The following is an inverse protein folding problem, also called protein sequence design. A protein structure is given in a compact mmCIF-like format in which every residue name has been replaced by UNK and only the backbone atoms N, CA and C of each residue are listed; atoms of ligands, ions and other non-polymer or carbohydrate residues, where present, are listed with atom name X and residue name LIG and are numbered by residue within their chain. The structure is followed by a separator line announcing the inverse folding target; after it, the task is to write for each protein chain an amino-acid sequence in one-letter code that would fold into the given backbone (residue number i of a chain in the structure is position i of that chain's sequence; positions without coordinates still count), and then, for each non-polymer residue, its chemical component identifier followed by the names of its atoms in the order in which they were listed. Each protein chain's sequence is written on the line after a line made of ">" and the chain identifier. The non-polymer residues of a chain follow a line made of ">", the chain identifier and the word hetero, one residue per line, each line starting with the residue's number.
data_IF_124426022324
#
_entry.id   IF_124426022324
#
_cell.length_a   1.000
_cell.length_b   1.000
_cell.length_c   1.000
_cell.angle_alpha   90.00
_cell.angle_beta   90.00
_cell.angle_gamma   90.00
#
_symmetry.space_group_name_H-M   'P 1'
#
loop_
_entity.id
_entity.type
_entity.pdbx_description
1 polymer ?
#
# COMPACT_ATOMS: atom_id res chain seq x y z
N UNK A 1 24.78 1.24 -35.23
CA UNK A 1 23.97 0.64 -34.54
C UNK A 1 22.47 1.44 -34.97
N UNK A 2 21.55 0.99 -35.55
CA UNK A 2 20.20 1.87 -35.80
C UNK A 2 19.73 2.31 -34.74
N UNK A 3 19.48 3.57 -34.31
CA UNK A 3 18.72 4.07 -33.15
C UNK A 3 17.28 3.14 -33.24
N UNK A 4 17.01 1.80 -32.27
CA UNK A 4 15.62 1.46 -32.20
C UNK A 4 14.62 2.90 -31.43
N UNK A 5 13.71 3.44 -32.16
CA UNK A 5 13.29 4.42 -30.92
C UNK A 5 11.90 3.60 -30.48
N UNK A 6 11.62 3.92 -29.35
CA UNK A 6 10.67 3.53 -29.06
C UNK A 6 9.24 4.17 -28.67
N UNK A 7 8.52 3.79 -29.21
CA UNK A 7 6.82 4.45 -29.48
C UNK A 7 5.99 3.91 -28.49
N UNK A 8 5.12 4.45 -27.92
CA UNK A 8 3.85 4.39 -27.38
C UNK A 8 2.55 5.10 -27.88
N UNK A 9 1.57 4.02 -28.36
CA UNK A 9 0.59 4.29 -29.15
C UNK A 9 -0.70 3.53 -28.67
N UNK A 10 -1.67 3.56 -28.95
CA UNK A 10 -2.83 2.79 -28.91
C UNK A 10 -2.87 1.65 -29.32
N UNK A 11 -3.47 0.35 -28.75
CA UNK A 11 -3.15 -0.91 -29.63
C UNK A 11 -4.55 -0.82 -30.35
N UNK A 12 -4.15 -1.50 -31.71
CA UNK A 12 -5.31 -1.41 -32.80
C UNK A 12 -5.61 -3.11 -32.74
N UNK A 13 -7.06 -3.37 -33.52
CA UNK A 13 -7.03 -4.45 -33.30
C UNK A 13 -6.50 -5.24 -34.35
N UNK A 14 -5.51 -5.19 -35.21
CA UNK A 14 -4.61 -5.43 -35.95
C UNK A 14 -3.18 -6.09 -35.10
N UNK A 15 -3.26 -5.31 -33.86
CA UNK A 15 -1.70 -5.64 -33.19
C UNK A 15 -2.18 -6.48 -31.60
N UNK A 16 -3.58 -7.38 -31.72
CA UNK A 16 -4.50 -8.12 -30.75
C UNK A 16 -3.60 -9.58 -30.50
N UNK A 17 -3.18 -10.21 -31.76
CA UNK A 17 -2.39 -11.36 -31.68
C UNK A 17 -1.39 -11.24 -31.44
N UNK A 18 -0.51 -10.06 -31.66
CA UNK A 18 0.59 -9.85 -30.85
C UNK A 18 1.03 -9.77 -29.68
N UNK A 19 0.18 -9.14 -29.35
CA UNK A 19 -0.65 -8.74 -27.57
C UNK A 19 -1.31 -10.35 -26.91
N UNK A 20 -1.81 -10.99 -27.26
CA UNK A 20 -2.08 -12.25 -27.02
C UNK A 20 -0.77 -13.76 -27.17
N UNK A 21 -0.16 -13.28 -28.08
CA UNK A 21 1.50 -13.49 -27.82
C UNK A 21 2.41 -13.39 -26.42
N UNK A 22 2.37 -12.31 -26.48
CA UNK A 22 3.58 -11.40 -25.42
C UNK A 22 2.27 -12.31 -24.59
N UNK A 23 1.13 -12.26 -23.82
CA UNK A 23 0.42 -12.61 -22.55
C UNK A 23 1.03 -14.14 -22.66
N UNK A 24 0.95 -14.76 -23.51
CA UNK A 24 1.03 -16.18 -23.14
C UNK A 24 2.68 -16.73 -22.72
N UNK A 25 3.33 -15.52 -23.15
CA UNK A 25 5.10 -15.66 -22.85
C UNK A 25 5.04 -15.20 -21.16
N UNK A 26 4.33 -14.40 -21.18
CA UNK A 26 4.38 -13.56 -19.62
C UNK A 26 3.56 -14.36 -18.34
N UNK A 27 2.53 -15.43 -18.85
CA UNK A 27 1.80 -16.24 -17.97
C UNK A 27 1.99 -17.50 -18.18
N UNK A 28 1.92 -18.00 -17.31
CA UNK A 28 1.37 -19.31 -17.48
C UNK A 28 -0.11 -19.56 -18.15
N UNK A 29 -0.30 -20.84 -18.57
CA UNK A 29 -2.10 -20.91 -19.33
C UNK A 29 -3.20 -20.76 -18.49
N UNK A 30 -3.22 -20.97 -16.95
CA UNK A 30 -3.99 -20.78 -15.86
C UNK A 30 -4.55 -19.44 -15.68
N UNK A 31 -3.14 -18.93 -16.43
CA UNK A 31 -3.51 -17.33 -15.72
C UNK A 31 -3.40 -16.46 -16.82
N UNK A 32 -3.55 -16.95 -18.21
CA UNK A 32 -3.57 -16.12 -19.15
C UNK A 32 -4.56 -15.62 -19.88
N UNK A 33 -5.01 -14.49 -19.79
CA UNK A 33 -6.26 -13.89 -20.84
C UNK A 33 -6.81 -14.63 -22.33
N UNK A 34 -7.80 -15.17 -22.53
CA UNK A 34 -8.37 -15.33 -23.62
C UNK A 34 -8.13 -14.83 -24.73
N UNK A 35 -8.16 -14.96 -25.96
CA UNK A 35 -8.17 -13.91 -26.82
C UNK A 35 -9.92 -13.12 -27.19
N UNK A 36 -10.98 -14.00 -26.90
CA UNK A 36 -12.07 -12.64 -26.57
C UNK A 36 -12.13 -11.91 -25.28
N UNK A 37 -11.27 -12.33 -24.41
CA UNK A 37 -11.17 -11.14 -23.53
C UNK A 37 -10.35 -9.92 -23.91
N UNK A 38 -9.54 -10.38 -24.93
CA UNK A 38 -8.45 -9.09 -25.43
C UNK A 38 -9.54 -8.35 -26.18
N UNK A 39 -10.46 -9.17 -27.22
CA UNK A 39 -11.34 -8.30 -28.29
C UNK A 39 -12.19 -7.59 -27.47
N UNK A 40 -12.86 -7.88 -26.16
CA UNK A 40 -13.44 -7.23 -25.69
C UNK A 40 -13.01 -5.99 -25.23
N UNK A 41 -11.76 -6.20 -24.37
CA UNK A 41 -11.47 -4.90 -23.49
C UNK A 41 -10.92 -3.97 -24.69
N UNK A 42 -10.09 -4.51 -26.04
CA UNK A 42 -9.72 -3.23 -27.17
C UNK A 42 -11.37 -2.33 -27.74
N UNK A 43 -12.38 -3.12 -27.53
CA UNK A 43 -13.37 -2.92 -28.60
C UNK A 43 -13.62 -1.82 -27.30
N UNK A 44 -14.09 -2.48 -26.47
CA UNK A 44 -14.69 -1.15 -25.29
C UNK A 44 -13.79 -0.32 -24.59
N UNK A 45 -13.12 -0.59 -24.20
CA UNK A 45 -11.86 0.26 -23.89
C UNK A 45 -10.44 0.34 -24.66
N UNK A 46 -10.86 0.54 -25.74
CA UNK A 46 -9.26 1.08 -26.63
C UNK A 46 -8.01 2.18 -26.27
N UNK A 47 -9.18 2.67 -25.92
CA UNK A 47 -8.56 4.14 -25.27
C UNK A 47 -7.75 3.68 -23.73
N UNK A 48 -7.81 3.18 -23.68
CA UNK A 48 -7.23 2.54 -22.31
C UNK A 48 -6.10 0.94 -22.47
N UNK A 49 -6.00 0.55 -23.80
CA UNK A 49 -5.34 -0.19 -24.62
C UNK A 49 -3.33 0.51 -24.84
N UNK A 50 -2.67 0.52 -24.23
CA UNK A 50 -1.20 0.75 -24.36
C UNK A 50 -0.57 0.19 -24.99
N UNK A 51 0.27 0.21 -26.09
CA UNK A 51 1.22 -0.47 -26.59
C UNK A 51 2.48 0.29 -26.39
N UNK A 52 4.02 -0.52 -26.41
CA UNK A 52 5.31 -0.28 -26.64
C UNK A 52 5.61 -0.50 -28.15
N UNK A 53 6.05 -0.11 -28.79
CA UNK A 53 6.59 -0.33 -30.31
C UNK A 53 8.22 -0.14 -30.07
N UNK A 54 8.42 -0.81 -31.12
CA UNK A 54 9.99 -0.72 -31.64
C UNK A 54 9.88 -0.17 -33.45
N UNK A 55 10.38 1.38 -33.57
CA UNK A 55 9.98 1.63 -35.07
C UNK A 55 11.19 1.15 -35.54
N UNK A 56 11.44 0.08 -37.09
CA UNK A 56 12.40 -0.11 -37.61
C UNK A 56 12.14 0.41 -38.79
N UNK A 57 12.56 1.84 -39.50
CA UNK A 57 11.90 2.27 -40.87
C UNK A 57 10.47 2.42 -40.59
N UNK A 58 9.98 2.22 -41.86
CA UNK A 58 8.14 1.98 -42.00
C UNK A 58 7.56 1.33 -41.02
N UNK A 59 8.25 0.01 -40.05
CA UNK A 59 7.65 -0.81 -39.27
C UNK A 59 7.56 -0.61 -37.98
N UNK A 60 6.81 -1.23 -37.39
CA UNK A 60 6.56 -1.18 -35.93
C UNK A 60 5.77 -2.39 -35.54
N UNK A 61 6.95 -2.70 -34.67
CA UNK A 61 6.77 -3.62 -33.45
C UNK A 61 6.33 -4.29 -32.48
N UNK A 62 4.77 -4.11 -31.98
CA UNK A 62 4.39 -4.46 -30.60
C UNK A 62 5.58 -5.27 -29.88
N UNK A 63 6.29 -4.53 -28.69
CA UNK A 63 6.83 -5.19 -27.48
C UNK A 63 6.59 -5.32 -26.00
N UNK A 64 5.31 -5.06 -25.82
CA UNK A 64 4.70 -4.98 -24.39
C UNK A 64 3.34 -4.11 -24.86
N UNK A 65 2.25 -4.14 -23.92
CA UNK A 65 1.34 -3.85 -23.80
C UNK A 65 1.07 -3.41 -22.64
N UNK A 66 -0.20 -2.82 -22.31
CA UNK A 66 -0.64 -2.58 -20.79
C UNK A 66 -2.56 -2.65 -21.60
N UNK A 67 -3.22 -3.44 -20.81
CA UNK A 67 -4.89 -3.19 -21.16
C UNK A 67 -5.44 -3.15 -20.21
N UNK A 68 -6.73 -2.04 -19.63
CA UNK A 68 -7.53 -1.94 -18.85
C UNK A 68 -8.89 -1.41 -18.89
N UNK A 69 -9.76 -1.63 -18.10
CA UNK A 69 -11.15 -1.31 -18.30
C UNK A 69 -11.04 -0.40 -16.92
N UNK A 70 -13.17 -0.13 -16.96
CA UNK A 70 -13.27 0.89 -15.98
C UNK A 70 -14.33 0.03 -15.33
N UNK A 71 -14.53 0.58 -13.84
CA UNK A 71 -15.36 0.26 -12.54
C UNK A 71 -15.53 1.27 -11.83
N UNK A 72 -16.91 1.34 -11.31
CA UNK A 72 -17.10 1.80 -10.22
C UNK A 72 -16.41 1.38 -8.96
N UNK A 73 -16.35 0.51 -8.87
CA UNK A 73 -15.51 -0.53 -7.60
C UNK A 73 -14.31 0.35 -7.51
N UNK A 74 -14.26 0.52 -5.81
CA UNK A 74 -13.07 1.00 -5.31
C UNK A 74 -12.07 0.44 -4.93
N UNK A 75 -12.07 -0.90 -5.37
CA UNK A 75 -11.23 -2.06 -5.25
C UNK A 75 -11.66 -3.38 -6.37
N UNK A 76 -10.27 -3.93 -6.50
CA UNK A 76 -10.93 -4.87 -7.45
C UNK A 76 -11.91 -6.40 -7.12
N UNK A 77 -12.63 -6.23 -7.93
CA UNK A 77 -13.92 -7.86 -7.17
C UNK A 77 -13.56 -8.47 -8.92
N UNK A 78 -14.48 -9.58 -8.60
CA UNK A 78 -14.68 -10.47 -10.10
C UNK A 78 -14.90 -9.72 -10.60
N UNK A 79 -15.97 -9.20 -10.81
CA UNK A 79 -16.92 -7.89 -11.82
C UNK A 79 -16.06 -7.19 -12.53
N UNK A 80 -15.69 -7.02 -11.70
CA UNK A 80 -14.61 -5.04 -12.03
C UNK A 80 -13.75 -5.65 -13.25
N UNK A 81 -12.90 -6.75 -12.75
CA UNK A 81 -11.84 -7.60 -13.71
C UNK A 81 -12.53 -8.58 -14.76
N UNK A 82 -14.13 -8.47 -14.90
CA UNK A 82 -15.25 -9.03 -16.06
C UNK A 82 -15.69 -7.99 -17.04
N UNK A 83 -15.97 -6.52 -16.54
CA UNK A 83 -16.68 -5.88 -17.29
C UNK A 83 -16.11 -4.20 -17.30
N UNK A 84 -16.13 -3.77 -18.37
CA UNK A 84 -15.99 -2.14 -18.68
C UNK A 84 -17.29 -1.58 -18.24
N UNK A 85 -17.13 -0.34 -17.65
CA UNK A 85 -18.47 0.71 -17.10
C UNK A 85 -17.99 1.84 -17.25
N UNK A 86 -18.15 2.67 -18.76
CA UNK A 86 -17.83 3.45 -19.32
C UNK A 86 -17.92 5.02 -18.14
N UNK A 87 -16.83 5.77 -18.31
CA UNK A 87 -17.31 7.04 -17.38
C UNK A 87 -17.01 6.69 -15.93
N UNK A 88 -16.46 5.52 -15.43
CA UNK A 88 -16.53 5.30 -14.13
C UNK A 88 -14.60 5.63 -13.34
N UNK A 89 -14.31 5.83 -12.16
CA UNK A 89 -13.09 6.25 -11.72
C UNK A 89 -12.21 5.85 -11.63
N UNK A 90 -12.54 4.26 -11.83
CA UNK A 90 -11.05 3.32 -11.61
C UNK A 90 -10.92 2.67 -12.80
N UNK A 91 -9.55 2.47 -12.95
CA UNK A 91 -8.90 2.01 -14.15
C UNK A 91 -8.24 0.99 -13.57
N UNK A 92 -8.87 -0.24 -13.74
CA UNK A 92 -8.90 -1.65 -13.34
C UNK A 92 -7.62 -2.55 -14.63
N UNK A 93 -6.81 -2.58 -14.34
CA UNK A 93 -5.24 -3.11 -14.97
C UNK A 93 -6.08 -4.69 -15.04
N UNK A 94 -5.55 -5.32 -16.35
CA UNK A 94 -5.81 -6.06 -16.70
C UNK A 94 -4.61 -6.88 -16.79
N UNK A 95 -3.77 -6.60 -17.40
CA UNK A 95 -2.81 -7.35 -18.24
C UNK A 95 -1.60 -6.07 -18.07
N UNK A 96 -0.09 -6.49 -17.34
CA UNK A 96 1.03 -5.88 -18.27
C UNK A 96 2.39 -6.50 -18.84
N UNK A 97 2.79 -6.59 -19.63
CA UNK A 97 3.34 -8.13 -20.20
C UNK A 97 4.36 -7.22 -21.20
N UNK A 98 5.49 -7.53 -21.14
CA UNK A 98 6.56 -7.70 -22.23
C UNK A 98 7.14 -8.47 -22.74
N UNK A 99 7.33 -8.45 -24.70
CA UNK A 99 7.82 -9.39 -24.36
C UNK A 99 9.08 -10.00 -24.55
N UNK A 100 9.56 -11.43 -24.29
CA UNK A 100 10.78 -12.14 -23.49
C UNK A 100 12.08 -11.65 -23.99
N UNK A 101 12.10 -11.46 -24.94
CA UNK A 101 13.73 -10.94 -25.22
C UNK A 101 14.07 -9.50 -24.89
N UNK A 102 12.78 -8.85 -24.35
CA UNK A 102 12.87 -7.12 -24.50
C UNK A 102 12.57 -6.70 -22.75
N UNK A 103 12.46 -8.26 -22.01
CA UNK A 103 12.74 -7.76 -20.58
C UNK A 103 13.54 -7.21 -19.74
N UNK A 104 13.94 -7.20 -18.77
CA UNK A 104 15.00 -6.78 -18.09
C UNK A 104 15.79 -5.28 -18.42
N UNK A 105 15.62 -4.50 -20.01
CA UNK A 105 15.70 -3.94 -20.51
C UNK A 105 15.20 -2.46 -19.98
N UNK A 106 14.20 -2.31 -18.83
CA UNK A 106 13.80 -1.35 -18.24
C UNK A 106 12.26 -0.57 -19.36
N UNK A 107 12.23 -1.62 -20.39
CA UNK A 107 10.78 -0.98 -21.26
C UNK A 107 9.28 -1.46 -20.34
N UNK A 108 9.22 -2.32 -19.52
CA UNK A 108 8.15 -2.42 -18.82
C UNK A 108 8.00 -0.76 -17.73
N UNK A 109 8.75 -0.57 -17.05
CA UNK A 109 8.88 1.01 -16.45
C UNK A 109 8.40 2.01 -16.78
N UNK A 110 9.46 1.82 -18.63
CA UNK A 110 8.82 3.19 -19.03
C UNK A 110 7.22 2.94 -19.88
N UNK A 111 7.04 2.28 -20.15
CA UNK A 111 5.93 1.86 -20.51
C UNK A 111 4.33 1.55 -19.63
N UNK A 112 5.30 1.54 -18.21
CA UNK A 112 3.66 1.39 -17.28
C UNK A 112 3.84 3.13 -16.71
N UNK A 113 4.97 4.20 -17.02
CA UNK A 113 5.13 4.99 -16.89
C UNK A 113 4.62 6.33 -18.05
N UNK A 114 4.54 6.11 -18.56
CA UNK A 114 3.81 6.44 -19.93
C UNK A 114 2.40 6.31 -19.83
N UNK A 115 1.59 5.14 -19.24
CA UNK A 115 0.40 4.91 -19.37
C UNK A 115 -0.24 5.45 -17.94
N UNK A 116 0.63 5.63 -17.27
CA UNK A 116 0.40 6.51 -15.98
C UNK A 116 0.33 7.87 -16.21
N UNK A 117 1.10 8.62 -17.22
CA UNK A 117 0.94 10.16 -17.27
C UNK A 117 -0.15 10.21 -18.53
N UNK A 118 0.06 9.32 -19.16
CA UNK A 118 -1.53 9.15 -20.30
C UNK A 118 -2.99 9.49 -19.29
N UNK A 119 -3.35 8.64 -18.15
CA UNK A 119 -4.06 9.05 -17.53
C UNK A 119 -4.41 9.68 -16.52
N UNK A 120 -3.32 10.22 -15.92
CA UNK A 120 -3.20 11.23 -15.63
C UNK A 120 -3.53 12.33 -15.76
N UNK A 121 -2.96 12.66 -17.40
CA UNK A 121 -3.29 13.70 -18.36
C UNK A 121 -4.95 14.11 -18.58
N UNK A 122 -5.55 12.84 -18.79
CA UNK A 122 -6.78 12.55 -18.54
C UNK A 122 -7.74 12.96 -17.60
N UNK A 123 -7.56 12.72 -16.49
CA UNK A 123 -7.88 12.73 -15.37
C UNK A 123 -7.89 14.04 -15.01
N UNK A 124 -7.29 15.34 -15.40
CA UNK A 124 -7.30 16.57 -15.42
C UNK A 124 -8.43 16.98 -16.77
N UNK A 125 -9.00 16.36 -17.30
CA UNK A 125 -10.24 16.65 -18.29
C UNK A 125 -12.01 16.50 -17.53
N UNK A 126 -12.24 17.19 -16.77
CA UNK A 126 -13.69 17.46 -16.60
C UNK A 126 -14.47 16.54 -17.29
N UNK A 127 -14.25 15.76 -18.33
CA UNK A 127 -15.30 14.61 -18.66
C UNK A 127 -14.79 13.56 -18.65
N UNK A 128 -13.61 13.22 -18.02
CA UNK A 128 -13.52 12.06 -17.06
C UNK A 128 -13.45 11.98 -15.59
N UNK A 129 -13.56 10.92 -15.04
CA UNK A 129 -14.17 10.51 -13.68
C UNK A 129 -12.61 9.52 -12.81
N UNK A 130 -11.66 9.64 -13.38
CA UNK A 130 -9.85 8.78 -13.50
C UNK A 130 -9.68 9.55 -11.47
N UNK A 131 -9.86 8.66 -10.63
CA UNK A 131 -9.64 8.76 -10.14
C UNK A 131 -8.35 8.09 -9.40
N UNK A 132 -8.38 6.41 -9.58
CA UNK A 132 -7.54 5.93 -9.35
C UNK A 132 -7.12 4.83 -10.39
N UNK A 133 -6.03 4.19 -10.18
CA UNK A 133 -5.87 2.74 -10.88
C UNK A 133 -5.43 1.71 -9.87
N UNK A 134 -6.13 0.52 -10.23
CA UNK A 134 -6.28 -0.10 -9.74
C UNK A 134 -5.37 -1.95 -10.47
N UNK A 135 -4.57 -2.64 -9.82
CA UNK A 135 -3.91 -4.18 -10.64
C UNK A 135 -3.77 -5.07 -9.14
N UNK A 136 -4.05 -6.37 -10.06
CA UNK A 136 -3.23 -7.65 -9.02
C UNK A 136 -1.54 -7.53 -9.33
N UNK A 137 -0.99 -7.81 -8.05
CA UNK A 137 0.14 -8.81 -8.51
C UNK A 137 0.56 -9.36 -7.77
N UNK A 138 1.72 -10.46 -8.59
CA UNK A 138 2.43 -11.26 -6.96
C UNK A 138 3.44 -10.64 -6.34
N UNK A 139 4.08 -10.93 -5.26
CA UNK A 139 4.56 -10.15 -3.89
C UNK A 139 6.01 -9.76 -4.62
N UNK A 140 6.40 -10.76 -5.62
CA UNK A 140 7.85 -10.65 -6.45
C UNK A 140 7.82 -9.46 -7.23
N UNK A 141 6.46 -8.76 -7.62
CA UNK A 141 6.34 -8.17 -8.18
C UNK A 141 6.26 -6.55 -7.71
N UNK A 142 6.02 -6.64 -6.52
CA UNK A 142 5.32 -5.43 -5.41
C UNK A 142 6.61 -4.27 -5.56
N UNK A 143 8.06 -4.25 -5.62
CA UNK A 143 8.73 -3.70 -5.72
C UNK A 143 8.89 -2.60 -6.79
N UNK A 144 8.57 -3.55 -8.37
CA UNK A 144 8.60 -2.83 -9.44
C UNK A 144 7.33 -1.77 -9.42
N UNK A 145 6.34 -2.09 -9.14
CA UNK A 145 4.48 -1.22 -9.43
C UNK A 145 4.86 -0.11 -7.98
N UNK A 146 5.24 -0.69 -6.92
CA UNK A 146 6.06 0.58 -6.15
C UNK A 146 6.64 1.61 -6.16
N UNK A 147 8.17 1.40 -7.07
CA UNK A 147 8.20 2.30 -7.87
C UNK A 147 7.83 2.76 -8.75
N UNK A 148 6.50 2.74 -9.44
CA UNK A 148 5.71 3.28 -9.92
C UNK A 148 4.65 4.14 -9.20
N UNK A 149 4.88 4.24 -8.21
CA UNK A 149 3.68 4.69 -7.07
C UNK A 149 2.80 3.74 -7.03
N UNK A 150 2.31 2.68 -6.99
CA UNK A 150 1.58 2.03 -6.44
C UNK A 150 1.87 1.96 -4.96
N UNK A 151 0.56 2.11 -4.30
CA UNK A 151 0.76 1.53 -3.00
C UNK A 151 0.10 -0.12 -2.75
N UNK A 152 0.79 -1.16 -1.69
CA UNK A 152 0.09 -2.46 -1.54
C UNK A 152 -1.18 -2.01 -0.61
N UNK A 153 -2.19 -2.64 -1.52
CA UNK A 153 -3.78 -2.60 -0.23
C UNK A 153 -3.52 -4.10 -0.01
N UNK A 154 -2.58 -5.38 -0.37
CA UNK A 154 -3.43 -6.74 0.43
C UNK A 154 -3.74 -7.66 -0.05
N UNK A 155 -4.38 -8.71 0.40
CA UNK A 155 -4.70 -9.92 -0.71
C UNK A 155 -6.08 -9.46 -1.29
N UNK A 156 -5.92 -10.04 -3.12
CA UNK A 156 -6.85 -9.40 -3.19
C UNK A 156 -8.18 -10.70 -2.93
N UNK A 157 -9.67 -10.11 -3.37
CA UNK A 157 -10.51 -10.99 -3.22
C UNK A 157 -10.21 -11.84 -4.77
N UNK A 158 -9.87 -11.26 -6.11
CA UNK A 158 -9.44 -12.08 -6.97
C UNK A 158 -8.39 -12.90 -7.19
N UNK A 159 -8.93 -14.11 -7.39
CA UNK A 159 -8.23 -15.09 -7.56
C UNK A 159 -8.02 -15.61 -9.08
N UNK A 160 -6.75 -15.70 -9.46
CA UNK A 160 -6.83 -16.22 -10.78
C UNK A 160 -5.08 -17.20 -10.48
N UNK A 161 -5.61 -18.56 -11.31
CA UNK A 161 -4.18 -19.23 -10.89
C UNK A 161 -3.92 -19.82 -9.82
N UNK A 162 -3.35 -20.80 -9.19
CA UNK A 162 -3.50 -21.04 -7.90
C UNK A 162 -2.74 -20.78 -6.77
N UNK A 163 -1.90 -19.10 -7.09
CA UNK A 163 -1.04 -19.17 -6.36
C UNK A 163 -1.89 -17.29 -5.71
N UNK A 164 -1.68 -16.70 -5.22
CA UNK A 164 -2.53 -15.67 -3.98
C UNK A 164 -1.81 -14.67 -4.92
N UNK A 165 -2.65 -13.51 -5.29
CA UNK A 165 -2.88 -12.55 -5.85
C UNK A 165 -3.09 -11.20 -4.85
N UNK A 166 -2.17 -9.90 -5.04
CA UNK A 166 -2.47 -9.05 -4.14
C UNK A 166 -2.75 -7.72 -5.09
N UNK A 167 -3.18 -6.72 -4.16
CA UNK A 167 -4.20 -5.83 -5.32
C UNK A 167 -2.91 -4.47 -4.56
N UNK A 168 -2.63 -3.62 -5.64
CA UNK A 168 -2.08 -2.61 -5.45
C UNK A 168 -2.90 -1.23 -6.43
N UNK A 169 -2.95 -0.51 -5.81
CA UNK A 169 -3.60 0.85 -5.70
C UNK A 169 -3.11 2.12 -6.33
N UNK A 170 -3.06 3.13 -7.16
CA UNK A 170 -2.32 4.83 -7.19
C UNK A 170 -3.38 5.49 -7.35
N UNK A 171 -3.59 6.49 -6.52
CA UNK A 171 -4.60 7.64 -7.01
C UNK A 171 -4.29 8.56 -7.74
N UNK A 172 -5.51 9.15 -8.57
CA UNK A 172 -4.89 10.50 -9.77
C UNK A 172 -4.87 11.89 -8.82
N UNK A 173 -4.15 12.36 -8.79
CA UNK A 173 -4.23 13.88 -8.11
C UNK A 173 -5.65 14.20 -9.41
N UNK A 174 -7.26 14.82 -8.84
CA UNK A 174 -8.01 15.34 -9.78
C UNK A 174 -7.76 16.86 -9.44
N UNK A 175 -7.18 17.24 -8.78
CA UNK A 175 -6.92 18.58 -8.01
C UNK A 175 -7.05 19.52 -9.33
N UNK A 176 -8.60 20.31 -9.69
CA UNK A 176 -9.11 21.46 -10.04
C UNK A 176 -9.46 22.57 -8.82
N UNK A 177 -8.03 22.70 -8.44
CA UNK A 177 -7.80 23.83 -7.32
C UNK A 177 -7.74 24.77 -8.08
N UNK A 178 -8.35 25.61 -9.03
CA UNK A 178 -8.35 26.61 -9.41
C UNK A 178 -8.20 27.95 -8.74
N UNK A 179 -7.82 28.60 -7.80
CA UNK A 179 -6.65 29.43 -6.92
C UNK A 179 -7.09 30.23 -8.19
N UNK A 180 -7.69 31.80 -7.84
CA UNK A 180 -7.45 32.82 -8.89
C UNK A 180 -6.15 33.54 -9.06
N UNK A 181 -5.22 33.54 -9.90
CA UNK A 181 -3.98 33.76 -10.13
C UNK A 181 -3.96 35.39 -10.30
N UNK A 182 -3.82 36.34 -9.76
CA UNK A 182 -3.90 38.05 -9.95
C UNK A 182 -2.95 37.96 -11.42
N UNK A 183 -3.60 39.20 -11.99
CA UNK A 183 -3.11 39.02 -13.21
C UNK A 183 -1.70 39.39 -13.55
N UNK A 184 -1.00 38.96 -14.99
CA UNK A 184 0.25 38.81 -15.04
C UNK A 184 0.76 40.23 -15.58
N UNK A 185 1.96 40.45 -15.16
CA UNK A 185 2.87 41.56 -15.68
C UNK A 185 4.25 40.73 -15.72
N UNK A 186 4.55 40.46 -17.10
CA UNK A 186 5.73 40.50 -17.90
C UNK A 186 6.64 40.08 -16.63
N UNK A 187 7.01 38.31 -16.72
CA UNK A 187 8.34 38.16 -16.95
C UNK A 187 9.59 38.18 -17.47
N UNK A 188 10.63 38.81 -16.92
CA UNK A 188 11.60 38.54 -18.09
C UNK A 188 12.63 37.08 -17.75
N UNK A 189 13.99 36.91 -18.68
CA UNK A 189 14.25 35.59 -18.61
C UNK A 189 15.03 35.13 -17.64
N UNK A 190 15.19 33.78 -17.66
CA UNK A 190 16.10 32.89 -17.16
C UNK A 190 16.97 33.13 -16.91
N UNK A 191 17.38 33.53 -15.83
CA UNK A 191 19.05 32.83 -15.10
C UNK A 191 18.59 32.92 -13.34
N UNK A 192 19.56 31.26 -13.20
CA UNK A 192 20.25 31.18 -12.36
C UNK A 192 19.37 30.42 -11.18
N UNK A 193 19.34 29.04 -10.99
CA UNK A 193 18.54 28.47 -9.79
C UNK A 193 19.40 28.89 -8.85
N UNK A 194 18.79 29.55 -7.65
CA UNK A 194 19.38 30.21 -6.59
C UNK A 194 20.10 28.82 -5.61
N UNK A 195 21.46 29.05 -4.60
CA UNK A 195 22.11 28.55 -3.95
C UNK A 195 20.97 28.13 -2.55
N UNK A 196 20.76 26.62 -2.24
CA UNK A 196 19.95 26.50 -1.58
C UNK A 196 18.65 25.62 -1.57
N UNK A 197 18.14 25.37 -3.31
CA UNK A 197 17.19 24.72 -3.36
C UNK A 197 17.31 22.84 -3.44
N UNK A 198 18.56 22.83 -3.43
CA UNK A 198 19.41 21.44 -2.93
C UNK A 198 19.47 20.73 -1.80
N UNK A 199 19.66 22.02 -0.70
CA UNK A 199 19.26 21.55 0.57
C UNK A 199 17.30 21.84 1.42
N UNK A 200 16.85 22.18 0.25
CA UNK A 200 15.81 22.61 0.48
C UNK A 200 14.73 20.72 0.05
N UNK A 201 15.34 20.22 -1.21
CA UNK A 201 14.92 19.19 -1.63
C UNK A 201 15.24 18.22 -0.90
N UNK A 202 16.54 18.26 -0.14
CA UNK A 202 16.94 17.26 0.81
C UNK A 202 16.46 17.27 2.24
N UNK A 203 16.00 18.68 2.54
CA UNK A 203 15.10 18.77 3.79
C UNK A 203 13.54 18.38 3.72
N UNK A 204 12.88 18.12 2.64
CA UNK A 204 11.68 17.31 2.61
C UNK A 204 11.92 15.93 2.63
N UNK A 205 13.19 15.47 3.14
CA UNK A 205 13.27 13.65 3.19
C UNK A 205 13.91 13.49 4.32
N UNK A 206 13.92 14.50 5.32
CA UNK A 206 14.61 14.35 6.50
C UNK A 206 13.36 15.02 7.73
N UNK A 207 12.51 13.98 8.47
CA UNK A 207 12.28 14.52 9.67
C UNK A 207 11.71 15.55 10.40
N UNK A 208 10.97 16.07 9.59
CA UNK A 208 10.81 17.41 10.34
C UNK A 208 8.83 17.42 10.77
N UNK A 209 8.13 16.26 10.72
CA UNK A 209 6.77 16.14 11.34
C UNK A 209 6.73 15.14 12.05
N UNK A 210 7.75 13.94 11.96
CA UNK A 210 7.03 12.80 12.94
C UNK A 210 6.93 12.50 14.31
N UNK A 211 5.46 12.64 14.83
CA UNK A 211 5.02 12.23 15.69
C UNK A 211 6.37 11.77 16.55
N UNK A 212 6.77 12.58 17.88
CA UNK A 212 7.60 11.89 18.83
C UNK A 212 6.99 11.21 19.56
N UNK A 213 7.13 9.22 19.66
CA UNK A 213 6.46 8.68 20.73
C UNK A 213 7.21 9.14 22.24
N UNK A 214 6.03 9.35 23.08
CA UNK A 214 6.74 9.17 24.85
C UNK A 214 6.47 8.29 25.70
N UNK A 215 7.51 7.49 26.31
CA UNK A 215 6.91 6.10 27.07
C UNK A 215 6.54 6.67 28.45
N UNK A 216 5.55 5.72 28.34
CA UNK A 216 4.87 5.31 29.91
C UNK A 216 5.51 6.15 31.21
N UNK A 217 6.72 6.19 31.16
CA UNK A 217 7.90 6.34 32.07
C UNK A 217 7.84 7.64 32.25
N UNK A 218 7.37 8.35 31.08
CA UNK A 218 8.22 9.73 30.95
C UNK A 218 6.88 10.93 31.64
N UNK A 219 5.89 10.22 32.05
CA UNK A 219 4.22 10.88 32.38
C UNK A 219 3.93 10.88 33.85
N UNK A 220 4.34 11.59 34.74
CA UNK A 220 4.43 12.14 36.19
C UNK A 220 3.62 10.78 36.89
N UNK A 221 1.91 10.81 36.12
CA UNK A 221 0.76 10.60 36.56
C UNK A 221 0.35 8.95 36.37
N UNK A 222 1.69 8.47 35.62
CA UNK A 222 1.78 7.08 35.43
C UNK A 222 0.63 7.05 34.14
N UNK A 223 -0.16 5.43 34.43
CA UNK A 223 -1.28 4.90 34.05
C UNK A 223 -2.42 6.15 33.81
N UNK A 224 -2.54 6.88 35.02
CA UNK A 224 -3.89 7.34 34.52
C UNK A 224 -3.92 8.80 34.38
N UNK A 225 -2.88 9.36 33.82
CA UNK A 225 -2.39 10.27 32.76
C UNK A 225 -2.98 10.73 31.35
N UNK A 226 -3.02 8.63 31.24
CA UNK A 226 -2.88 8.40 29.94
C UNK A 226 -4.43 7.57 29.35
N UNK A 227 -5.27 7.59 30.83
CA UNK A 227 -6.28 6.98 30.38
C UNK A 227 -7.71 8.31 30.59
N UNK A 228 -8.65 8.43 29.67
CA UNK A 228 -10.10 8.99 29.77
C UNK A 228 -11.09 8.26 30.31
N UNK A 229 -11.95 8.39 31.33
CA UNK A 229 -13.18 8.30 31.68
C UNK A 229 -14.47 8.40 30.32
N UNK A 230 -14.76 7.54 29.87
CA UNK A 230 -16.35 8.25 29.35
C UNK A 230 -17.65 8.16 30.43
N UNK A 231 -18.81 8.48 30.00
CA UNK A 231 -19.60 8.63 30.91
C UNK A 231 -19.99 6.93 31.26
N UNK A 232 -19.78 6.04 30.30
CA UNK A 232 -20.28 4.47 30.64
C UNK A 232 -19.28 4.13 31.67
N UNK A 233 -18.43 4.72 32.61
CA UNK A 233 -17.10 4.21 33.39
C UNK A 233 -16.69 3.59 32.65
N UNK A 234 -16.12 3.43 31.41
CA UNK A 234 -14.83 2.66 30.48
C UNK A 234 -13.68 3.80 30.45
N UNK A 235 -12.50 3.08 30.76
CA UNK A 235 -11.56 3.26 30.40
C UNK A 235 -10.94 3.16 29.36
N UNK A 236 -10.34 4.69 28.55
CA UNK A 236 -10.02 4.39 26.89
C UNK A 236 -8.84 4.96 27.04
N UNK A 237 -8.06 5.11 25.97
CA UNK A 237 -6.54 5.57 25.46
C UNK A 237 -7.05 6.95 25.26
N UNK A 238 -6.62 7.88 26.24
CA UNK A 238 -6.66 9.27 25.57
C UNK A 238 -6.00 10.09 24.88
N UNK A 239 -4.68 9.74 24.46
CA UNK A 239 -3.54 9.61 23.40
C UNK A 239 -3.60 8.75 22.37
N UNK A 240 -3.24 8.96 21.57
CA UNK A 240 -2.57 8.16 19.95
C UNK A 240 -1.53 7.23 20.62
N UNK A 241 -1.94 6.18 20.27
CA UNK A 241 -0.74 4.98 20.48
C UNK A 241 0.62 4.89 19.25
N UNK A 242 1.90 5.29 19.91
CA UNK A 242 2.42 5.07 18.52
C UNK A 242 3.58 3.94 18.37
N UNK A 243 4.27 3.81 17.51
CA UNK A 243 5.33 2.93 17.74
C UNK A 243 6.46 3.69 18.33
N UNK A 244 6.64 2.78 19.53
CA UNK A 244 8.21 3.45 20.64
C UNK A 244 9.38 3.24 20.07
N UNK A 245 9.68 2.94 18.70
CA UNK A 245 11.13 2.87 17.93
C UNK A 245 11.43 4.81 17.64
N UNK A 246 12.59 4.88 18.40
CA UNK A 246 13.06 5.90 17.88
C UNK A 246 12.94 6.21 16.08
N UNK A 247 12.52 7.16 15.69
CA UNK A 247 12.55 8.22 14.25
C UNK A 247 11.41 6.72 13.39
N UNK A 248 10.58 6.08 14.06
CA UNK A 248 9.48 5.47 12.94
C UNK A 248 8.48 6.57 13.13
N UNK A 249 7.65 6.62 14.09
CA UNK A 249 6.86 7.60 14.10
C UNK A 249 5.04 6.93 13.68
N UNK A 250 5.15 6.13 13.40
CA UNK A 250 3.93 5.25 12.56
C UNK A 250 3.16 5.45 13.95
N UNK A 251 2.11 5.51 13.71
CA UNK A 251 0.59 5.37 14.43
C UNK A 251 0.05 4.13 14.57
N UNK A 252 -0.17 3.52 15.98
CA UNK A 252 -0.54 1.50 15.97
C UNK A 252 -2.37 2.54 16.32
N UNK A 253 -2.60 3.23 17.25
CA UNK A 253 -3.34 3.18 17.49
C UNK A 253 -4.60 4.79 17.66
N UNK A 254 -5.84 4.99 17.33
CA UNK A 254 -5.87 6.57 17.06
C UNK A 254 -6.85 6.35 19.03
N UNK A 255 -6.53 7.93 19.45
CA UNK A 255 -7.67 8.03 20.79
C UNK A 255 -8.43 7.68 21.31
N UNK A 256 -9.06 7.01 22.14
CA UNK A 256 -10.21 6.31 22.22
C UNK A 256 -10.66 5.43 21.87
N UNK A 257 -9.81 4.66 21.03
CA UNK A 257 -10.43 3.28 20.28
C UNK A 257 -9.77 1.91 21.31
N UNK A 258 -8.58 1.97 22.10
CA UNK A 258 -8.62 0.92 23.01
C UNK A 258 -9.16 0.89 24.23
N UNK A 259 -9.90 0.30 24.78
CA UNK A 259 -10.03 -0.17 26.65
C UNK A 259 -8.86 -0.50 27.28
N UNK A 260 -8.82 0.39 28.64
CA UNK A 260 -7.63 -0.48 29.53
C UNK A 260 -7.95 -1.36 30.28
N UNK A 261 -7.53 -1.98 30.82
CA UNK A 261 -6.97 -3.35 31.63
C UNK A 261 -5.91 -3.48 32.35
N UNK A 262 -5.85 -3.73 33.56
CA UNK A 262 -4.98 -4.26 34.39
C UNK A 262 -5.31 -5.84 34.45
N UNK A 263 -3.98 -7.00 34.40
CA UNK A 263 -4.36 -8.01 34.17
C UNK A 263 -2.72 -8.54 34.24
N UNK A 264 -2.40 -10.01 34.09
CA UNK A 264 -1.60 -11.00 34.18
C UNK A 264 -0.57 -10.86 33.04
N UNK A 265 0.79 -10.18 33.16
CA UNK A 265 1.61 -10.11 32.22
C UNK A 265 1.74 -11.89 31.27
N UNK A 266 2.00 -11.21 29.98
CA UNK A 266 2.12 -12.49 29.33
C UNK A 266 3.50 -12.49 28.36
N UNK A 267 4.24 -13.92 28.75
CA UNK A 267 5.26 -14.16 28.01
C UNK A 267 5.38 -13.71 26.41
N UNK A 268 5.91 -12.94 25.56
CA UNK A 268 5.88 -12.67 24.57
C UNK A 268 7.38 -12.68 23.36
N UNK A 269 7.81 -13.02 24.09
CA UNK A 269 9.27 -13.29 24.13
C UNK A 269 9.78 -14.98 23.63
N UNK A 270 9.46 -15.44 22.35
CA UNK A 270 9.97 -16.44 22.36
C UNK A 270 11.67 -17.01 22.95
N UNK A 271 11.41 -18.13 23.58
CA UNK A 271 12.94 -19.37 24.69
C UNK A 271 14.01 -18.61 23.57
N UNK A 272 13.92 -19.27 22.38
CA UNK A 272 15.13 -18.92 21.86
C UNK A 272 16.14 -18.02 20.68
N UNK A 273 15.11 -16.61 21.28
CA UNK A 273 15.73 -15.57 20.73
C UNK A 273 15.76 -14.02 22.00
N UNK A 274 16.99 -13.53 22.22
CA UNK A 274 17.04 -12.32 23.04
C UNK A 274 15.92 -11.41 22.47
N UNK A 275 15.43 -10.65 23.40
CA UNK A 275 13.98 -9.69 23.43
C UNK A 275 14.96 -8.63 22.83
N UNK A 276 14.11 -8.26 22.31
CA UNK A 276 14.61 -6.20 21.27
C UNK A 276 14.75 -5.46 22.11
N UNK A 277 15.94 -5.11 22.27
CA UNK A 277 16.62 -3.42 23.03
C UNK A 277 15.57 -2.87 23.21
N UNK A 278 15.02 -2.10 22.20
CA UNK A 278 14.22 -0.98 22.21
C UNK A 278 12.78 -1.33 22.90
N UNK A 279 12.40 -2.57 23.58
CA UNK A 279 11.48 -2.81 24.13
C UNK A 279 11.48 -2.70 25.89
N UNK A 280 10.48 -2.43 26.59
CA UNK A 280 10.16 -2.53 27.82
C UNK A 280 10.42 -4.35 28.12
N UNK A 281 11.22 -4.43 28.90
CA UNK A 281 11.11 -5.73 30.04
C UNK A 281 9.07 -6.15 30.54
N UNK A 282 8.62 -6.65 30.16
CA UNK A 282 7.39 -7.58 30.57
C UNK A 282 8.36 -7.61 32.14
N UNK A 283 7.40 -7.49 33.13
CA UNK A 283 7.12 -7.98 33.98
C UNK A 283 6.90 -9.52 34.09
N UNK A 284 7.37 -10.38 34.97
CA UNK A 284 7.04 -12.18 34.88
C UNK A 284 6.07 -12.69 35.35
N UNK A 285 5.18 -12.85 34.71
CA UNK A 285 4.08 -13.60 35.06
C UNK A 285 4.10 -14.86 36.80
N UNK A 286 3.03 -14.57 37.43
CA UNK A 286 1.80 -13.88 37.35
C UNK A 286 2.00 -12.34 37.82
N UNK A 287 2.78 -11.40 37.75
CA UNK A 287 2.86 -10.33 38.05
C UNK A 287 1.74 -9.65 36.78
N UNK A 288 0.81 -8.46 37.47
CA UNK A 288 0.23 -7.77 36.49
C UNK A 288 0.86 -6.84 35.82
N UNK A 289 0.13 -5.79 34.79
CA UNK A 289 0.68 -5.41 34.31
C UNK A 289 -0.74 -4.72 33.29
N UNK A 290 -0.14 -3.26 32.47
CA UNK A 290 -1.34 -2.70 32.30
C UNK A 290 -1.66 -2.93 30.76
N UNK A 291 -2.34 -2.86 29.80
CA UNK A 291 -3.10 -3.69 28.84
C UNK A 291 -3.73 -2.60 27.86
N UNK A 292 -3.38 -2.33 26.73
CA UNK A 292 -4.98 -1.97 26.05
C UNK A 292 -5.64 -2.87 25.02
N UNK A 293 -6.68 -2.93 25.04
CA UNK A 293 -7.55 -3.90 24.79
C UNK A 293 -8.05 -3.07 23.12
N UNK A 294 -8.19 -3.52 22.25
CA UNK A 294 -8.61 -3.44 20.98
C UNK A 294 -9.40 -4.29 20.41
N UNK A 295 -10.58 -4.05 19.68
CA UNK A 295 -11.07 -5.00 19.08
C UNK A 295 -12.60 -4.68 18.39
N UNK A 296 -13.34 -5.16 18.13
CA UNK A 296 -13.73 -6.60 17.91
C UNK A 296 -12.79 -7.13 16.24
N UNK A 297 -12.73 -5.99 15.69
CA UNK A 297 -11.69 -6.10 13.77
C UNK A 297 -10.63 -5.69 14.46
N UNK A 298 -9.21 -6.04 13.84
CA UNK A 298 -7.90 -5.47 13.05
C UNK A 298 -7.47 -4.30 12.60
N UNK A 299 -8.82 -3.92 12.34
CA UNK A 299 -8.94 -2.28 11.25
C UNK A 299 -9.03 -1.37 12.36
N UNK A 300 -9.21 -1.47 13.32
CA UNK A 300 -9.22 -0.81 14.35
C UNK A 300 -7.51 -0.27 14.28
N UNK A 301 -6.23 -0.94 14.26
CA UNK A 301 -5.58 -0.15 14.35
C UNK A 301 -4.99 0.67 13.06
N UNK A 302 -4.57 1.88 12.86
CA UNK A 302 -3.66 2.25 11.41
C UNK A 302 -2.78 2.03 11.10
N UNK A 303 -1.62 1.01 11.76
CA UNK A 303 -0.49 0.11 11.55
C UNK A 303 0.39 -0.61 12.43
N UNK A 304 -0.27 -1.68 12.29
CA UNK A 304 -0.19 -3.11 13.04
C UNK A 304 -0.04 -4.25 12.64
N UNK A 305 1.19 -4.97 12.64
CA UNK A 305 1.29 -6.12 11.94
C UNK A 305 0.90 -7.05 12.56
N UNK A 306 0.93 -8.34 11.87
CA UNK A 306 0.59 -9.96 13.02
C UNK A 306 1.59 -10.78 12.72
N UNK A 307 2.29 -11.71 13.24
CA UNK A 307 3.49 -12.17 13.39
C UNK A 307 2.50 -13.80 12.87
N UNK A 308 3.11 -14.77 12.26
CA UNK A 308 2.61 -16.11 12.24
C UNK A 308 2.47 -16.70 14.10
N UNK A 309 1.45 -17.68 14.26
CA UNK A 309 1.50 -18.15 15.58
C UNK A 309 2.80 -18.47 15.90
N UNK A 310 3.25 -18.43 17.17
CA UNK A 310 4.78 -18.57 17.76
C UNK A 310 4.40 -20.12 18.51
N UNK A 311 5.23 -21.22 17.43
CA UNK A 311 4.58 -22.49 18.42
C UNK A 311 6.03 -22.47 19.61
N UNK A 312 6.92 -21.64 19.74
CA UNK A 312 7.60 -21.73 20.96
C UNK A 312 7.10 -21.12 22.43
N UNK A 313 6.09 -20.35 21.98
CA UNK A 313 4.99 -19.39 23.17
C UNK A 313 3.85 -20.98 23.57
N UNK A 314 3.85 -20.50 24.97
CA UNK A 314 2.86 -20.99 25.77
C UNK A 314 1.44 -20.96 25.08
N UNK A 315 0.25 -21.89 24.71
CA UNK A 315 -0.68 -21.55 23.93
C UNK A 315 -1.75 -20.67 25.41
N UNK A 316 -2.19 -19.43 24.57
CA UNK A 316 -3.41 -19.35 25.56
C UNK A 316 -3.86 -19.90 26.73
N UNK A 317 -4.88 -19.08 27.73
CA UNK A 317 -5.51 -19.95 28.83
C UNK A 317 -6.64 -20.90 27.78
N UNK A 318 -7.06 -20.42 26.74
CA UNK A 318 -8.19 -21.01 26.12
C UNK A 318 -7.71 -22.23 25.38
N UNK A 319 -5.99 -22.39 25.34
CA UNK A 319 -5.56 -23.58 24.12
C UNK A 319 -5.24 -22.82 22.90
N UNK A 320 -5.97 -21.77 22.42
CA UNK A 320 -5.19 -21.22 21.06
C UNK A 320 -4.00 -20.93 21.48
N UNK A 321 -3.25 -20.88 19.85
CA UNK A 321 -1.99 -20.21 19.85
C UNK A 321 -1.78 -18.62 19.19
N UNK A 322 -0.84 -18.30 19.92
CA UNK A 322 -0.49 -16.73 19.75
C UNK A 322 0.40 -15.99 18.71
N UNK A 323 -0.73 -15.10 18.37
CA UNK A 323 0.31 -14.19 17.34
C UNK A 323 0.79 -13.00 17.97
N UNK A 324 1.84 -12.72 17.47
CA UNK A 324 2.19 -11.30 17.83
C UNK A 324 2.19 -10.08 17.10
N UNK A 325 1.84 -8.81 18.14
CA UNK A 325 1.37 -7.47 17.19
C UNK A 325 3.00 -7.36 17.14
N UNK A 326 3.28 -6.30 15.99
CA UNK A 326 4.35 -5.96 15.45
C UNK A 326 4.23 -4.50 14.71
N UNK A 327 4.71 -3.10 14.82
CA UNK A 327 4.84 -2.31 14.02
C UNK A 327 4.74 -2.38 12.71
N UNK A 328 3.82 -2.20 11.71
CA UNK A 328 3.61 -2.36 10.59
C UNK A 328 4.30 -1.53 9.44
N UNK A 329 4.97 -0.42 9.77
CA UNK A 329 5.98 0.18 9.27
C UNK A 329 7.69 -0.44 9.18
N UNK A 330 7.79 -0.72 10.32
CA UNK A 330 9.60 -1.29 10.75
C UNK A 330 9.57 -2.16 11.80
N UNK A 331 8.83 -3.08 11.83
CA UNK A 331 8.56 -4.57 12.16
C UNK A 331 8.94 -4.39 13.55
N UNK A 332 8.79 -3.52 14.19
CA UNK A 332 9.41 -3.54 15.42
C UNK A 332 8.05 -4.15 16.52
N UNK A 333 8.33 -5.19 17.30
CA UNK A 333 7.77 -6.24 17.91
C UNK A 333 8.54 -6.71 18.85
N UNK A 334 8.03 -8.34 20.02
CA UNK A 334 6.42 -7.85 20.26
C UNK A 334 6.17 -6.51 21.20
N UNK A 335 4.97 -5.76 20.46
CA UNK A 335 4.25 -4.51 21.29
C UNK A 335 2.97 -4.84 21.63
N UNK A 336 2.31 -6.47 21.52
CA UNK A 336 1.56 -7.26 22.19
C UNK A 336 1.23 -8.65 21.39
N UNK A 337 0.03 -9.21 21.43
CA UNK A 337 -0.56 -10.32 21.20
C UNK A 337 -1.94 -10.19 20.71
N UNK A 338 -2.12 -11.25 20.49
CA UNK A 338 -3.79 -12.21 19.97
C UNK A 338 -4.07 -13.48 20.19
N UNK A 339 -5.12 -13.81 20.15
CA UNK A 339 -5.30 -15.63 19.70
C UNK A 339 -5.40 -15.78 18.03
N UNK A 340 -5.03 -16.75 17.95
CA UNK A 340 -5.64 -17.63 16.40
C UNK A 340 -6.92 -17.31 16.33
N UNK A 341 -7.72 -16.71 15.63
CA UNK A 341 -9.08 -16.86 14.91
C UNK A 341 -9.69 -15.66 16.51
N UNK A 342 -8.72 -14.91 17.26
CA UNK A 342 -9.73 -13.88 18.50
C UNK A 342 -9.77 -12.95 17.21
N UNK A 343 -10.86 -12.34 18.00
CA UNK A 343 -11.66 -10.78 17.63
C UNK A 343 -11.03 -9.55 18.94
N UNK A 344 -10.04 -10.04 20.03
CA UNK A 344 -8.86 -9.44 21.14
C UNK A 344 -8.08 -9.15 21.15
N UNK A 345 -7.15 -7.77 20.46
CA UNK A 345 -6.59 -8.02 20.05
C UNK A 345 -5.72 -6.73 21.72
N UNK A 346 -4.63 -6.97 22.50
CA UNK A 346 -4.09 -7.13 23.41
C UNK A 346 -2.23 -6.15 23.32
N UNK A 347 -2.42 -5.30 23.41
CA UNK A 347 -0.98 -3.88 23.26
C UNK A 347 -0.67 -3.99 24.85
N UNK A 348 0.60 -3.80 24.83
CA UNK A 348 0.78 -3.68 26.04
C UNK A 348 1.30 -2.39 26.49
N UNK A 349 0.80 -1.61 27.53
CA UNK A 349 1.02 -0.56 27.87
C UNK A 349 2.38 0.55 27.66
N UNK A 350 3.69 -0.53 27.96
CA UNK A 350 4.92 -0.17 28.29
C UNK A 350 5.50 -0.49 26.80
N UNK A 351 4.77 -0.81 26.34
CA UNK A 351 5.30 -1.38 24.77
C UNK A 351 5.19 -0.51 23.95
N UNK A 352 4.00 0.61 24.21
CA UNK A 352 3.66 1.53 23.27
C UNK A 352 4.40 3.28 23.45
N UNK A 353 4.65 3.78 22.22
CA UNK A 353 4.64 5.40 22.12
C UNK A 353 3.15 6.01 23.29
N UNK A 354 3.42 7.42 23.20
CA UNK A 354 2.19 8.19 23.55
C UNK A 354 2.19 9.36 22.85
N UNK A 355 1.53 10.16 22.35
CA UNK A 355 1.83 11.21 21.39
C UNK A 355 0.45 12.19 22.36
N UNK A 356 0.59 13.33 22.83
CA UNK A 356 -0.11 14.59 22.76
C UNK A 356 -0.93 15.25 21.68
#
# INVERSE_FOLDING_TARGET
>A
MSESNLLFDWVSPDDLNDAVEIEKQGFPEDEAASIEAFRFRQSQAGNLFLGGYLVSGEQRRLIGYVCSTLSPATTLTHESMSTHVPGSSSICIHSICIAKEHTKQGFGSKLLKEYISRLQLAAKDPSTSYDRILLIAHEELRGFYEKAGFEWAGESSVKHGSRPWFEMRKILDSSNDATPLPPADIAPPLQGLPPGLWEALQKSSTSRNKPVPRPLSSFPGGIETLIQTTDTGISTNKFDLLCPRPGCGSIILKHGVAKWFERSSVQMEPSDQPGNPLLSKLPPSPQTTHWWLAGPSPMVFENIGFSRPVASLPPSDTGARLKLLICGECDLGPLGWCEEGGTEYWLACLRVGYHE
#
